data_IF_062118140018
#
_entry.id   IF_062118140018
#
_cell.length_a   1.000
_cell.length_b   1.000
_cell.length_c   1.000
_cell.angle_alpha   90.00
_cell.angle_beta   90.00
_cell.angle_gamma   90.00
#
_symmetry.space_group_name_H-M   'P 1'
#
loop_
_entity.id
_entity.type
_entity.pdbx_description
1 polymer ?
#
# COMPACT_ATOMS: atom_id res chain seq x y z
N UNK A 1 4.08 29.59 -13.74
CA UNK A 1 3.54 28.74 -12.79
C UNK A 1 3.37 27.43 -13.66
N UNK A 2 4.71 26.28 -13.41
CA UNK A 2 4.46 24.86 -13.84
C UNK A 2 3.34 24.32 -12.73
N UNK A 3 2.00 23.95 -12.73
CA UNK A 3 1.40 23.46 -11.99
C UNK A 3 2.23 21.83 -11.38
N UNK A 4 2.73 21.75 -10.60
CA UNK A 4 3.62 20.32 -9.96
C UNK A 4 1.99 19.73 -10.14
N UNK A 5 1.41 19.13 -11.06
CA UNK A 5 0.69 18.15 -11.61
C UNK A 5 0.66 16.80 -10.34
N UNK A 6 2.18 16.80 -10.50
CA UNK A 6 2.95 15.52 -10.19
C UNK A 6 2.75 14.91 -8.99
N UNK A 7 2.36 15.68 -7.73
CA UNK A 7 1.69 14.95 -7.02
C UNK A 7 0.79 14.48 -6.66
N UNK A 8 -0.31 15.23 -7.17
CA UNK A 8 -1.33 14.58 -7.29
C UNK A 8 -1.79 13.17 -8.06
N UNK A 9 -0.88 13.03 -9.16
CA UNK A 9 -1.40 11.81 -10.25
C UNK A 9 -0.64 10.95 -9.34
N UNK A 10 0.11 10.95 -8.64
CA UNK A 10 1.20 9.69 -8.26
C UNK A 10 0.80 9.46 -6.51
N UNK A 11 0.07 11.01 -6.18
CA UNK A 11 -0.35 10.62 -4.16
C UNK A 11 -1.53 10.30 -4.32
N UNK A 12 -2.46 10.77 -4.74
CA UNK A 12 -3.95 10.80 -4.69
C UNK A 12 -4.35 9.25 -4.89
N UNK A 13 -3.89 8.32 -5.49
CA UNK A 13 -3.88 6.64 -5.38
C UNK A 13 -4.02 6.06 -3.93
N UNK A 14 -3.00 6.54 -3.14
CA UNK A 14 -2.54 5.89 -1.72
C UNK A 14 -3.52 6.10 -1.05
N UNK A 15 -4.90 7.36 -1.26
CA UNK A 15 -5.92 7.64 -0.48
C UNK A 15 -7.20 6.27 -0.68
N UNK A 16 -7.19 5.27 -1.36
CA UNK A 16 -7.40 4.03 -2.26
C UNK A 16 -6.81 3.29 -0.97
N UNK A 17 -5.76 3.11 -1.22
CA UNK A 17 -4.90 1.97 -0.04
C UNK A 17 -5.56 2.21 1.59
N UNK A 18 -6.01 3.64 2.49
CA UNK A 18 -5.68 3.86 3.04
C UNK A 18 -7.40 3.72 3.36
N UNK A 19 -8.46 3.73 2.47
CA UNK A 19 -9.31 3.45 2.73
C UNK A 19 -10.02 1.56 2.39
N UNK A 20 -8.91 0.67 1.89
CA UNK A 20 -9.04 -0.75 1.52
C UNK A 20 -8.71 -0.69 2.95
N UNK A 21 -7.69 -0.48 3.99
CA UNK A 21 -7.16 -0.82 5.23
C UNK A 21 -7.80 -0.45 5.95
N UNK A 22 -9.00 0.48 5.87
CA UNK A 22 -9.86 0.82 6.84
C UNK A 22 -10.78 -0.39 7.03
N UNK A 23 -11.40 -0.45 6.05
CA UNK A 23 -12.60 -1.43 5.42
C UNK A 23 -12.46 -2.77 5.71
N UNK A 24 -10.33 -3.31 6.08
CA UNK A 24 -10.35 -4.32 6.46
C UNK A 24 -10.12 -5.23 8.10
N UNK A 25 -9.42 -3.64 8.45
CA UNK A 25 -9.38 -3.48 9.97
C UNK A 25 -10.42 -3.62 10.70
N UNK A 26 -11.06 -2.53 10.44
CA UNK A 26 -12.61 -2.22 10.99
C UNK A 26 -13.41 -2.67 11.05
N UNK A 27 -14.71 -3.32 11.60
CA UNK A 27 -15.89 -3.88 11.11
C UNK A 27 -16.96 -3.39 10.71
N UNK A 28 -16.63 -2.87 9.37
CA UNK A 28 -17.12 -1.58 8.36
C UNK A 28 -18.58 -3.02 7.96
N UNK A 29 -18.20 -3.63 7.58
CA UNK A 29 -19.59 -5.05 7.14
C UNK A 29 -20.48 -5.40 8.17
N UNK A 30 -20.17 -4.63 9.91
CA UNK A 30 -20.92 -5.19 10.63
C UNK A 30 -21.85 -3.61 10.95
N UNK A 31 -21.40 -2.51 10.11
CA UNK A 31 -22.07 -1.53 10.41
C UNK A 31 -22.81 -1.37 8.94
N UNK A 32 -22.48 -1.97 7.52
CA UNK A 32 -23.06 -2.03 6.85
C UNK A 32 -23.18 -3.28 6.07
N UNK A 33 -24.30 -4.83 6.59
CA UNK A 33 -24.35 -5.64 6.32
C UNK A 33 -24.88 -6.19 4.67
N UNK A 34 -25.80 -5.17 4.20
CA UNK A 34 -26.22 -5.21 3.01
C UNK A 34 -25.31 -4.85 1.59
N UNK A 35 -24.32 -4.65 2.02
CA UNK A 35 -23.29 -4.14 1.01
C UNK A 35 -22.80 -5.13 0.42
N UNK A 36 -22.44 -5.03 -0.78
CA UNK A 36 -21.56 -6.48 -1.40
C UNK A 36 -19.77 -5.36 -1.16
N UNK A 37 -18.70 -5.86 -0.49
CA UNK A 37 -17.61 -5.29 -0.08
C UNK A 37 -16.54 -5.73 -1.55
N UNK A 38 -16.98 -7.07 -1.53
CA UNK A 38 -15.67 -7.84 -2.83
C UNK A 38 -15.56 -7.11 -4.17
N UNK A 39 -16.21 -6.39 -4.86
CA UNK A 39 -15.95 -5.48 -5.87
C UNK A 39 -14.91 -4.42 -5.43
N UNK A 40 -15.38 -3.55 -4.40
CA UNK A 40 -15.00 -2.25 -3.48
C UNK A 40 -13.40 -2.30 -3.00
N UNK A 41 -13.15 -3.91 -2.04
CA UNK A 41 -11.85 -3.72 -1.95
C UNK A 41 -10.85 -4.20 -3.13
N UNK A 42 -11.47 -4.78 -4.08
CA UNK A 42 -10.73 -5.24 -5.05
C UNK A 42 -10.68 -3.68 -6.42
N UNK A 43 -11.32 -3.32 -6.30
CA UNK A 43 -11.17 -1.81 -6.98
C UNK A 43 -10.03 -0.72 -6.19
N UNK A 44 -10.23 -0.62 -5.05
CA UNK A 44 -9.64 0.08 -4.09
C UNK A 44 -8.19 -0.21 -3.67
N UNK A 45 -8.14 -1.66 -3.60
CA UNK A 45 -6.22 -2.51 -3.49
C UNK A 45 -6.13 -2.25 -4.93
N UNK A 46 -6.46 -2.49 -6.05
CA UNK A 46 -6.19 -2.57 -7.16
C UNK A 46 -5.60 -0.89 -8.03
N UNK A 47 -6.86 -0.10 -8.09
CA UNK A 47 -6.62 1.17 -8.13
C UNK A 47 -5.37 1.86 -7.24
N UNK A 48 -5.51 1.54 -5.76
CA UNK A 48 -3.98 1.87 -4.83
C UNK A 48 -2.73 1.57 -5.34
N UNK A 49 -2.91 -0.08 -6.28
CA UNK A 49 -1.55 -0.67 -5.74
C UNK A 49 -1.03 -0.02 -7.22
N UNK A 50 -1.60 0.53 -8.50
CA UNK A 50 -1.54 1.05 -9.80
C UNK A 50 -0.61 2.15 -9.46
N UNK A 51 -1.31 3.01 -8.57
CA UNK A 51 -0.67 4.48 -7.83
C UNK A 51 0.61 4.08 -7.11
N UNK A 52 0.75 3.02 -6.46
CA UNK A 52 2.13 2.87 -5.98
C UNK A 52 3.24 2.36 -6.98
N UNK A 53 2.60 1.53 -8.19
CA UNK A 53 3.82 1.22 -9.38
C UNK A 53 3.85 3.20 -10.00
N UNK A 54 3.20 3.53 -10.54
CA UNK A 54 2.96 4.79 -10.29
C UNK A 54 4.07 5.82 -10.07
N UNK A 55 3.94 5.58 -8.92
CA UNK A 55 4.74 6.68 -7.81
C UNK A 55 6.47 6.06 -7.78
N UNK A 56 6.70 4.50 -8.03
CA UNK A 56 7.88 4.01 -7.56
C UNK A 56 8.65 4.66 -9.15
N UNK A 57 7.95 4.53 -10.21
CA UNK A 57 8.36 4.80 -11.34
C UNK A 57 8.77 6.13 -11.59
N UNK A 58 8.68 7.10 -10.85
CA UNK A 58 8.36 8.59 -10.73
C UNK A 58 8.98 9.14 -9.53
N UNK A 59 9.97 8.27 -8.61
CA UNK A 59 10.83 8.29 -7.47
C UNK A 59 12.11 8.70 -8.00
N UNK A 60 12.53 8.08 -9.07
CA UNK A 60 14.10 8.00 -9.48
C UNK A 60 14.08 9.35 -9.71
N UNK A 61 13.48 10.02 -10.72
CA UNK A 61 13.21 11.38 -11.05
C UNK A 61 13.30 12.47 -10.28
N UNK A 62 12.38 12.35 -9.37
CA UNK A 62 13.05 13.22 -7.91
C UNK A 62 13.91 13.07 -7.19
N UNK A 63 14.89 11.84 -7.44
CA UNK A 63 16.00 11.98 -5.64
C UNK A 63 17.07 13.39 -6.14
N UNK A 64 16.98 13.96 -7.50
CA UNK A 64 17.85 14.86 -7.40
C UNK A 64 17.26 16.68 -7.24
N UNK A 65 16.07 16.22 -6.52
CA UNK A 65 15.48 17.66 -5.92
C UNK A 65 14.56 17.57 -4.51
N UNK A 66 15.50 16.77 -3.91
CA UNK A 66 15.21 16.37 -2.37
C UNK A 66 16.79 16.80 -1.43
N UNK A 67 16.18 17.40 -0.66
CA UNK A 67 16.89 18.10 0.48
C UNK A 67 17.31 17.21 1.95
N UNK A 68 16.91 16.00 2.26
CA UNK A 68 16.53 15.75 3.31
C UNK A 68 18.06 14.46 3.18
N UNK A 69 18.36 14.35 4.28
CA UNK A 69 19.21 13.82 4.86
C UNK A 69 19.24 12.03 4.15
N UNK A 70 20.44 11.39 3.75
CA UNK A 70 20.27 10.16 3.46
C UNK A 70 19.55 9.17 4.07
N UNK A 71 19.30 9.53 4.78
CA UNK A 71 18.87 8.36 6.07
C UNK A 71 17.32 8.36 5.88
N UNK A 72 17.09 9.43 5.83
CA UNK A 72 15.74 9.75 5.77
C UNK A 72 15.16 9.11 4.08
N UNK A 73 16.08 9.46 3.48
CA UNK A 73 15.68 8.77 1.62
C UNK A 73 15.36 7.53 1.90
N UNK A 74 16.13 6.74 2.56
CA UNK A 74 16.66 5.01 2.84
C UNK A 74 15.06 4.95 3.48
N UNK A 75 15.23 5.22 4.23
CA UNK A 75 13.70 4.70 4.96
C UNK A 75 12.44 4.86 4.63
N UNK A 76 12.56 5.99 4.01
CA UNK A 76 11.18 6.42 2.60
C UNK A 76 10.89 5.34 1.64
N UNK A 77 12.04 5.43 1.20
CA UNK A 77 12.39 3.64 0.21
C UNK A 77 11.72 2.77 0.77
N UNK A 78 12.55 2.80 1.65
CA UNK A 78 12.53 1.14 2.75
C UNK A 78 10.79 1.05 3.34
N UNK A 79 9.95 2.09 3.66
CA UNK A 79 8.54 1.73 3.68
C UNK A 79 7.61 1.71 2.66
N UNK A 80 8.27 2.35 1.67
CA UNK A 80 7.58 2.56 0.16
C UNK A 80 7.66 1.01 -0.18
N UNK A 81 9.07 0.22 -0.22
CA UNK A 81 8.91 -0.92 -0.71
C UNK A 81 7.94 -1.64 0.04
N UNK A 82 7.83 -2.30 1.43
CA UNK A 82 7.24 -2.79 2.17
C UNK A 82 5.80 -2.63 2.04
N UNK A 83 5.65 -1.08 2.22
CA UNK A 83 4.12 -0.58 1.64
C UNK A 83 3.58 -1.41 0.60
N UNK A 84 4.08 -1.68 -0.72
CA UNK A 84 4.15 -2.16 -1.75
C UNK A 84 3.89 -3.34 -1.64
N UNK A 85 4.92 -4.74 -1.25
CA UNK A 85 4.83 -5.52 -0.91
C UNK A 85 3.70 -6.42 -0.15
N UNK A 86 3.01 -5.65 0.94
CA UNK A 86 1.83 -5.67 1.59
C UNK A 86 0.44 -5.37 0.78
N UNK A 87 0.78 -4.79 0.46
CA UNK A 87 -0.46 -4.49 -0.58
C UNK A 87 -0.67 -5.21 -1.89
N UNK A 88 0.41 -5.59 -2.76
CA UNK A 88 0.95 -6.30 -3.55
C UNK A 88 0.13 -7.86 -3.19
N UNK A 89 0.61 -8.02 -2.60
CA UNK A 89 -0.16 -9.68 -1.48
C UNK A 89 -1.96 -9.55 -1.36
N UNK A 90 -1.89 -8.38 -0.68
CA UNK A 90 -3.24 -8.56 -0.90
C UNK A 90 -4.18 -8.38 -2.09
N UNK A 91 -3.74 -7.62 -3.06
CA UNK A 91 -4.40 -7.10 -4.19
C UNK A 91 -4.13 -8.87 -4.91
N UNK A 92 -2.81 -9.55 -4.98
CA UNK A 92 -2.81 -10.79 -5.44
C UNK A 92 -3.84 -12.11 -4.35
N UNK A 93 -4.06 -12.22 -3.23
CA UNK A 93 -5.45 -12.34 -2.40
C UNK A 93 -6.38 -12.35 -2.76
N UNK A 94 -6.94 -11.10 -3.43
CA UNK A 94 -8.59 -10.79 -4.17
C UNK A 94 -8.76 -11.20 -5.45
N UNK A 95 -7.45 -10.96 -6.36
CA UNK A 95 -7.58 -10.93 -7.46
C UNK A 95 -7.78 -13.19 -7.55
N UNK A 96 -6.93 -13.89 -6.75
CA UNK A 96 -6.62 -15.24 -6.56
C UNK A 96 -7.53 -15.99 -7.32
N UNK A 97 -8.96 -15.77 -6.77
CA UNK A 97 -9.75 -16.76 -7.67
C UNK A 97 -10.05 -16.47 -8.78
N UNK A 98 -10.27 -15.09 -9.39
CA UNK A 98 -10.29 -14.98 -10.50
C UNK A 98 -9.88 -15.75 -11.97
N UNK A 99 -8.17 -15.38 -11.03
CA UNK A 99 -7.07 -15.94 -12.27
C UNK A 99 -7.58 -17.57 -12.16
N UNK A 100 -7.66 -18.56 -10.55
CA UNK A 100 -7.63 -20.00 -10.58
C UNK A 100 -8.81 -20.32 -11.03
N UNK A 101 -10.21 -19.66 -11.41
CA UNK A 101 -11.10 -20.27 -12.14
C UNK A 101 -11.11 -20.19 -13.60
N UNK A 102 -10.03 -19.43 -13.75
CA UNK A 102 -9.50 -19.27 -15.53
C UNK A 102 -8.36 -20.39 -16.15
N UNK A 103 -7.51 -20.51 -14.96
CA UNK A 103 -6.27 -21.26 -14.84
C UNK A 103 -6.62 -22.76 -15.02
N UNK A 104 -7.12 -22.89 -13.71
CA UNK A 104 -7.45 -24.62 -12.99
C UNK A 104 -8.28 -25.37 -14.57
N UNK A 105 -8.93 -25.19 -15.32
CA UNK A 105 -9.43 -26.30 -15.94
C UNK A 105 -8.64 -26.19 -17.31
N UNK A 106 -7.66 -25.60 -17.52
CA UNK A 106 -6.52 -25.80 -18.25
C UNK A 106 -5.45 -26.40 -18.11
N UNK A 107 -5.11 -26.17 -16.89
CA UNK A 107 -3.65 -26.79 -16.30
C UNK A 107 -4.68 -27.15 -14.51
N UNK A 108 -4.81 -28.25 -14.70
CA UNK A 108 -5.07 -28.52 -13.33
C UNK A 108 -4.13 -29.05 -12.28
N UNK A 109 -2.91 -29.25 -12.73
CA UNK A 109 -1.62 -29.71 -12.02
C UNK A 109 -1.36 -28.68 -11.00
N UNK A 110 -1.70 -27.33 -11.55
CA UNK A 110 -1.37 -26.16 -10.25
C UNK A 110 -2.78 -26.08 -9.52
N UNK A 111 -3.96 -27.05 -9.23
CA UNK A 111 -4.66 -26.64 -8.52
C UNK A 111 -4.41 -27.08 -7.04
N UNK A 112 -3.11 -27.96 -6.62
CA UNK A 112 -3.15 -27.51 -5.31
C UNK A 112 -2.04 -26.29 -5.32
N UNK A 113 -1.31 -25.55 -5.68
CA UNK A 113 -0.56 -24.54 -5.46
C UNK A 113 -1.68 -23.54 -5.33
N UNK A 114 -2.48 -23.37 -6.14
CA UNK A 114 -3.86 -22.29 -6.10
C UNK A 114 -4.52 -22.28 -4.93
N UNK A 115 -4.85 -23.46 -4.84
CA UNK A 115 -5.46 -23.91 -2.91
C UNK A 115 -4.71 -23.84 -1.96
N UNK A 116 -3.44 -24.03 -1.54
CA UNK A 116 -2.35 -23.07 -1.00
C UNK A 116 -2.27 -21.53 -0.93
N UNK A 117 -2.14 -20.76 -2.53
CA UNK A 117 -2.03 -19.63 -2.05
C UNK A 117 -3.56 -19.02 -1.45
N UNK A 118 -4.54 -19.62 -2.30
CA UNK A 118 -5.61 -19.01 -1.74
C UNK A 118 -6.15 -19.19 0.46
N UNK A 119 -5.50 -20.35 0.64
CA UNK A 119 -5.50 -20.91 1.88
C UNK A 119 -5.05 -19.62 2.84
N UNK A 120 -3.66 -19.42 2.38
CA UNK A 120 -2.91 -18.50 2.96
C UNK A 120 -3.16 -16.86 2.51
N UNK A 121 -3.26 -16.54 1.67
CA UNK A 121 -3.31 -15.05 1.08
C UNK A 121 -4.67 -14.97 1.12
N UNK A 122 -6.06 -15.51 1.74
CA UNK A 122 -7.10 -15.20 2.22
C UNK A 122 -7.42 -15.71 3.79
N UNK A 123 -6.76 -15.80 4.37
CA UNK A 123 -6.90 -16.18 5.58
C UNK A 123 -7.26 -14.96 6.24
N UNK A 124 -8.04 -14.62 7.15
CA UNK A 124 -8.44 -13.49 7.76
C UNK A 124 -7.66 -12.80 8.63
N UNK A 125 -6.84 -13.37 9.35
CA UNK A 125 -5.70 -13.40 9.96
C UNK A 125 -4.75 -12.53 9.54
N UNK A 126 -3.70 -13.42 8.45
CA UNK A 126 -2.90 -12.93 7.48
C UNK A 126 -3.17 -11.57 6.89
N UNK A 127 -5.13 -11.54 6.43
CA UNK A 127 -5.62 -10.65 5.73
C UNK A 127 -5.13 -9.54 6.17
N UNK A 128 -5.49 -9.96 7.73
CA UNK A 128 -5.72 -8.26 8.61
C UNK A 128 -4.82 -7.86 8.94
N UNK A 129 -3.67 -9.15 9.22
CA UNK A 129 -2.12 -8.26 9.75
C UNK A 129 -1.62 -7.41 8.69
N UNK A 130 -1.25 -7.97 6.97
CA UNK A 130 -1.11 -7.39 6.30
C UNK A 130 -1.40 -6.18 5.80
N UNK A 131 -3.23 -5.57 5.87
CA UNK A 131 -3.66 -4.77 5.92
C UNK A 131 -3.00 -3.25 7.40
N UNK A 132 -3.20 -3.85 8.14
CA UNK A 132 -2.79 -3.24 9.30
C UNK A 132 -0.76 -2.96 9.10
N UNK A 133 -0.08 -3.90 8.56
CA UNK A 133 1.48 -3.49 8.45
C UNK A 133 1.32 -2.85 7.32
N UNK A 134 0.77 -3.00 6.10
CA UNK A 134 0.60 -2.13 5.02
C UNK A 134 0.04 -0.41 5.23
N UNK A 135 -0.84 -0.45 6.27
CA UNK A 135 -1.56 0.64 7.13
C UNK A 135 -0.58 1.75 7.13
N UNK A 136 0.23 1.42 8.34
CA UNK A 136 1.69 2.09 9.28
C UNK A 136 2.56 2.10 8.55
N UNK A 137 3.00 1.20 7.45
CA UNK A 137 4.23 1.26 6.59
C UNK A 137 3.82 2.66 5.85
N UNK A 138 2.69 2.81 4.75
CA UNK A 138 2.09 3.83 4.07
C UNK A 138 2.22 4.90 4.48
N UNK A 139 1.56 4.92 6.01
CA UNK A 139 1.65 6.33 6.54
C UNK A 139 2.85 6.66 7.27
N UNK A 140 3.39 6.22 7.69
CA UNK A 140 5.15 6.21 7.63
C UNK A 140 5.91 6.76 6.46
N UNK A 141 5.64 5.95 4.92
CA UNK A 141 5.84 6.48 3.77
C UNK A 141 5.69 8.00 3.60
N UNK A 142 4.32 8.00 4.00
CA UNK A 142 4.12 9.48 3.02
C UNK A 142 4.57 10.20 4.27
N UNK A 143 4.31 10.52 5.72
CA UNK A 143 5.35 11.39 6.78
C UNK A 143 7.04 11.81 6.05
N UNK A 144 7.26 10.43 6.02
CA UNK A 144 8.99 10.49 5.70
C UNK A 144 9.06 11.40 3.88
N UNK A 145 7.93 11.43 3.38
CA UNK A 145 7.73 11.95 1.86
C UNK A 145 7.25 13.23 2.20
N UNK A 146 6.57 13.72 3.48
CA UNK A 146 6.49 15.11 3.94
C UNK A 146 7.96 15.83 4.44
N UNK A 147 8.79 14.91 5.29
CA UNK A 147 9.96 15.55 5.81
C UNK A 147 10.88 15.82 4.52
N UNK A 148 11.48 14.88 3.93
CA UNK A 148 11.85 14.79 2.30
C UNK A 148 11.63 16.67 1.44
N UNK A 149 10.60 16.99 1.48
CA UNK A 149 9.96 18.09 0.71
C UNK A 149 10.09 19.53 1.81
N UNK A 150 9.46 19.06 2.59
CA UNK A 150 8.85 20.50 3.65
C UNK A 150 9.88 20.93 5.07
N UNK A 151 10.68 19.26 5.38
CA UNK A 151 11.12 19.55 6.74
C UNK A 151 11.10 18.63 7.63
N UNK A 152 11.13 18.98 8.74
CA UNK A 152 10.64 17.95 10.16
C UNK A 152 9.24 18.98 10.89
N UNK A 153 9.30 20.61 10.02
CA UNK A 153 8.29 21.20 10.87
C UNK A 153 6.70 20.99 10.16
N UNK A 154 6.94 19.90 9.10
CA UNK A 154 5.20 19.77 8.63
C UNK A 154 4.74 19.54 8.92
N UNK A 155 5.06 17.97 9.95
CA UNK A 155 4.17 17.23 10.98
C UNK A 155 4.62 17.52 12.30
N UNK A 156 3.80 17.18 13.22
CA UNK A 156 4.22 17.21 14.55
C UNK A 156 4.71 15.74 14.90
N UNK A 157 4.16 14.73 13.89
CA UNK A 157 5.04 13.66 14.42
C UNK A 157 6.15 13.09 13.59
N UNK A 158 6.70 14.12 13.38
CA UNK A 158 8.28 13.77 12.11
C UNK A 158 8.80 13.37 12.96
N UNK A 159 9.18 14.25 14.18
CA UNK A 159 10.36 14.44 14.36
C UNK A 159 10.31 13.06 15.82
N UNK A 160 9.09 13.03 16.31
CA UNK A 160 9.39 11.67 17.26
C UNK A 160 9.41 10.24 16.34
N UNK A 161 9.03 10.44 15.52
CA UNK A 161 8.93 9.33 14.72
C UNK A 161 10.77 9.00 13.83
N UNK A 162 11.71 9.86 13.23
CA UNK A 162 12.79 10.30 13.10
C UNK A 162 13.80 9.60 14.48
N UNK A 163 13.54 9.69 15.50
CA UNK A 163 13.78 9.21 16.85
C UNK A 163 13.58 8.42 17.42
N UNK A 164 12.33 7.31 17.01
CA UNK A 164 12.22 6.30 16.97
C UNK A 164 12.77 5.21 16.09
N UNK A 165 13.04 5.81 14.78
CA UNK A 165 13.91 5.02 13.98
C UNK A 165 15.70 5.10 13.84
N UNK A 166 15.80 5.89 14.80
CA UNK A 166 17.18 6.54 15.10
C UNK A 166 17.86 7.02 13.85
N UNK A 167 17.34 8.13 13.14
CA UNK A 167 17.58 8.92 12.05
C UNK A 167 17.73 10.70 12.17
N UNK A 168 17.49 11.17 13.91
CA UNK A 168 17.36 12.21 14.17
C UNK A 168 18.84 12.45 15.07
#
# INVERSE_FOLDING_TARGET
MTYNLHPIIVHFPIAFLILYSLIVILPVKRWFPHQSWKLTRLLLVGLGFLGILASMSSGEAAQSFTSGSREVVHAHEAFASASSWFYGLLLAGEILPFIAGKVLPHIPRLAWLFTLLNKVLRNQVIVWLLALAGFIALTITGMLGGVLVHGTSADPLAAPLLNLLGIS
#
